data_IF_094544407734
#
_entry.id   IF_094544407734
#
_cell.length_a   1.000
_cell.length_b   1.000
_cell.length_c   1.000
_cell.angle_alpha   90.00
_cell.angle_beta   90.00
_cell.angle_gamma   90.00
#
_symmetry.space_group_name_H-M   'P 1'
#
loop_
_entity.id
_entity.type
_entity.pdbx_description
1 polymer ?
#
# COMPACT_ATOMS: atom_id res chain seq x y z
N UNK A 1 -6.96 3.63 -15.72
CA UNK A 1 -5.99 4.25 -15.02
C UNK A 1 -6.36 5.61 -14.78
N UNK A 2 -7.01 6.49 -13.86
CA UNK A 2 -7.35 7.83 -13.54
C UNK A 2 -6.73 8.79 -15.14
N UNK A 3 -7.11 9.78 -16.11
CA UNK A 3 -6.33 10.18 -16.87
C UNK A 3 -5.64 11.18 -15.55
N UNK A 4 -3.76 11.33 -16.00
CA UNK A 4 -3.04 12.05 -15.31
C UNK A 4 -1.75 11.65 -14.59
N UNK A 5 -2.46 9.65 -14.10
CA UNK A 5 -1.46 9.43 -13.28
C UNK A 5 0.17 9.38 -14.07
N UNK A 6 0.15 9.48 -15.28
CA UNK A 6 1.97 9.31 -15.74
C UNK A 6 2.75 10.13 -15.48
N UNK A 7 2.02 11.37 -15.15
CA UNK A 7 2.80 12.57 -14.89
C UNK A 7 3.73 12.53 -13.44
N UNK A 8 3.02 11.42 -12.64
CA UNK A 8 3.22 11.43 -11.07
C UNK A 8 4.71 10.29 -10.77
N UNK A 9 4.25 9.38 -11.83
CA UNK A 9 5.30 8.34 -12.07
C UNK A 9 6.90 8.45 -12.75
N UNK A 10 6.77 9.52 -13.39
CA UNK A 10 7.57 9.75 -13.99
C UNK A 10 8.62 10.38 -13.64
N UNK A 11 10.09 9.64 -13.62
CA UNK A 11 11.55 9.75 -12.99
C UNK A 11 11.83 8.50 -11.58
N UNK A 12 10.23 7.97 -11.43
CA UNK A 12 10.13 7.32 -10.75
C UNK A 12 11.22 5.71 -10.60
N UNK A 13 12.40 5.20 -10.61
CA UNK A 13 12.62 4.01 -10.40
C UNK A 13 12.18 2.79 -10.21
N UNK A 14 10.62 2.57 -11.43
CA UNK A 14 9.81 1.30 -10.57
C UNK A 14 10.89 -0.27 -11.25
N UNK A 15 10.75 -0.92 -10.21
CA UNK A 15 11.62 -2.39 -10.66
C UNK A 15 10.44 -3.31 -10.83
N UNK A 16 10.25 -4.16 -11.57
CA UNK A 16 9.42 -4.84 -12.21
C UNK A 16 9.05 -5.64 -11.00
N UNK A 17 7.40 -6.47 -10.78
CA UNK A 17 6.77 -7.25 -9.96
C UNK A 17 6.68 -8.78 -10.04
N UNK A 18 6.59 -8.41 -11.37
CA UNK A 18 6.90 -10.08 -11.56
C UNK A 18 7.25 -9.73 -13.65
N UNK A 19 7.77 -11.15 -13.92
CA UNK A 19 7.87 -11.18 -15.08
C UNK A 19 6.51 -11.29 -16.31
N UNK A 20 5.62 -12.08 -15.59
CA UNK A 20 4.20 -11.90 -15.87
C UNK A 20 3.13 -10.77 -15.16
N UNK A 21 3.15 -10.27 -14.58
CA UNK A 21 2.29 -9.40 -13.93
C UNK A 21 3.19 -8.24 -13.98
N UNK A 22 2.28 -7.39 -14.33
CA UNK A 22 3.36 -5.90 -15.26
C UNK A 22 4.01 -5.64 -14.51
N UNK A 23 4.92 -4.28 -14.92
CA UNK A 23 5.69 -3.90 -13.77
C UNK A 23 5.70 -2.88 -12.42
N UNK A 24 4.17 -2.90 -12.58
CA UNK A 24 3.98 -1.97 -11.03
C UNK A 24 2.17 -2.04 -10.84
N UNK A 25 2.16 -2.33 -9.56
CA UNK A 25 1.06 -1.97 -9.09
C UNK A 25 0.92 -0.85 -8.60
N UNK A 26 -0.58 -0.31 -9.07
CA UNK A 26 -0.79 0.86 -8.21
C UNK A 26 -2.02 0.56 -8.01
N UNK A 27 -2.46 1.20 -6.66
CA UNK A 27 -3.60 1.07 -5.65
C UNK A 27 -3.63 2.63 -5.15
N UNK A 28 -5.56 2.56 -5.49
CA UNK A 28 -6.34 4.04 -4.97
C UNK A 28 -7.03 3.92 -4.01
N UNK A 29 -6.89 4.75 -2.90
CA UNK A 29 -7.59 4.58 -1.60
C UNK A 29 -8.64 5.64 -1.53
N UNK A 30 -9.99 5.08 -0.72
CA UNK A 30 -10.80 6.18 -1.11
C UNK A 30 -10.97 7.03 -0.12
N UNK A 31 -9.79 6.78 1.14
CA UNK A 31 -9.63 7.99 1.80
C UNK A 31 -8.81 8.39 1.84
N UNK A 32 -7.84 9.72 2.55
CA UNK A 32 -7.11 10.64 2.81
C UNK A 32 -5.61 9.97 3.62
N UNK A 33 -4.91 8.82 3.12
CA UNK A 33 -3.77 8.50 4.06
C UNK A 33 -3.29 9.08 5.20
N UNK A 34 -3.33 10.41 4.67
CA UNK A 34 -2.24 11.18 5.93
C UNK A 34 -3.16 11.39 6.97
N UNK A 35 -4.50 10.64 7.09
CA UNK A 35 -4.99 11.07 8.40
C UNK A 35 -4.69 9.95 9.43
N UNK A 36 -4.50 8.74 8.61
CA UNK A 36 -3.61 7.71 9.59
C UNK A 36 -2.01 7.81 9.64
N UNK A 37 -1.50 8.29 8.80
CA UNK A 37 -0.36 8.45 9.13
C UNK A 37 0.45 10.10 8.60
N UNK A 38 1.80 10.59 9.93
CA UNK A 38 2.26 12.03 9.16
C UNK A 38 3.72 11.65 9.18
N UNK A 39 4.03 10.64 9.28
CA UNK A 39 5.62 9.98 8.57
C UNK A 39 5.24 9.61 6.80
N UNK A 40 6.90 9.51 6.64
CA UNK A 40 7.40 9.55 5.12
C UNK A 40 6.74 7.81 5.25
N UNK A 41 6.25 7.12 5.83
CA UNK A 41 5.63 5.88 5.71
C UNK A 41 4.44 5.83 5.31
N UNK A 42 4.53 4.29 4.34
CA UNK A 42 2.80 4.16 4.05
C UNK A 42 1.60 3.92 5.45
N UNK A 43 0.58 4.80 5.31
CA UNK A 43 -0.33 4.74 6.11
C UNK A 43 -0.64 3.27 6.94
N UNK A 44 -0.85 2.73 8.05
CA UNK A 44 -1.59 1.94 8.86
C UNK A 44 -2.79 0.69 7.93
N UNK A 45 -3.44 1.56 7.84
CA UNK A 45 -4.29 0.84 6.31
C UNK A 45 -4.60 0.12 5.52
N UNK A 46 -3.50 1.16 4.24
CA UNK A 46 -3.42 0.79 2.99
C UNK A 46 -2.58 -0.33 3.46
N UNK A 47 -1.50 -0.56 4.49
CA UNK A 47 -0.31 -1.47 4.34
C UNK A 47 -0.99 -2.93 4.59
N UNK A 48 -2.28 -2.61 5.99
CA UNK A 48 -2.96 -3.85 5.85
C UNK A 48 -3.39 -4.15 5.12
N UNK A 49 -4.22 -3.75 4.09
CA UNK A 49 -4.97 -4.12 2.47
C UNK A 49 -4.37 -4.55 1.59
N UNK A 50 -2.81 -3.80 1.75
CA UNK A 50 -1.98 -5.08 0.28
C UNK A 50 -1.74 -6.20 1.38
N UNK A 51 -1.60 -6.63 2.53
CA UNK A 51 -1.20 -8.26 2.78
C UNK A 51 -1.93 -8.54 3.41
N UNK A 52 -3.62 -8.62 3.39
CA UNK A 52 -4.24 -8.97 4.23
C UNK A 52 -5.05 -10.37 3.48
N UNK A 53 -4.72 -10.57 2.45
CA UNK A 53 -5.26 -12.24 1.42
C UNK A 53 -3.52 -12.78 1.83
N UNK A 54 -2.60 -12.49 2.26
CA UNK A 54 -1.06 -13.02 2.62
C UNK A 54 -1.39 -14.13 3.32
N UNK A 55 -1.25 -15.36 3.29
CA UNK A 55 -1.90 -16.73 4.17
C UNK A 55 -0.32 -17.04 5.27
N UNK A 56 0.62 -16.01 5.49
CA UNK A 56 1.62 -16.38 6.25
C UNK A 56 1.88 -15.72 7.38
N UNK A 57 1.29 -16.89 8.40
CA UNK A 57 1.12 -16.75 9.77
C UNK A 57 2.18 -15.32 10.60
N UNK A 58 3.21 -15.11 10.71
CA UNK A 58 3.96 -14.15 10.37
C UNK A 58 3.50 -12.77 10.52
N UNK A 59 3.12 -12.64 8.65
CA UNK A 59 2.36 -11.49 8.52
C UNK A 59 1.20 -11.26 8.92
N UNK A 60 -0.04 -12.16 9.20
CA UNK A 60 -0.85 -12.15 9.51
C UNK A 60 -0.99 -11.47 11.13
N UNK A 61 -0.19 -11.80 12.08
CA UNK A 61 0.33 -11.20 13.25
C UNK A 61 0.61 -9.90 13.36
N UNK A 62 1.50 -10.11 12.57
CA UNK A 62 1.73 -8.30 12.30
C UNK A 62 0.97 -7.39 11.89
N UNK A 63 -0.17 -7.82 11.03
CA UNK A 63 -1.69 -6.90 10.56
C UNK A 63 -2.12 -6.90 11.58
N UNK A 64 -2.55 -7.65 12.53
CA UNK A 64 -3.69 -7.87 13.61
C UNK A 64 -2.84 -6.93 14.87
N UNK A 65 -1.08 -6.42 15.08
CA UNK A 65 -0.79 -5.72 15.57
C UNK A 65 -0.65 -4.11 15.31
N UNK A 66 -0.81 -4.34 14.03
CA UNK A 66 -0.15 -2.83 13.08
C UNK A 66 -2.19 -2.44 13.42
N UNK A 67 -3.31 -2.97 13.07
CA UNK A 67 -4.47 -2.39 12.53
C UNK A 67 -4.96 -2.17 14.16
N UNK A 68 -4.50 -2.52 15.39
CA UNK A 68 -4.78 -2.76 17.31
C UNK A 68 -4.45 -1.26 17.20
N UNK A 69 -3.85 -0.33 16.63
CA UNK A 69 -2.67 0.98 16.91
C UNK A 69 -3.91 1.83 16.75
N UNK A 70 -4.73 1.85 15.79
CA UNK A 70 -5.26 2.44 15.03
C UNK A 70 -6.39 3.43 15.86
N UNK A 71 -6.44 4.50 16.05
CA UNK A 71 -7.82 4.93 17.07
C UNK A 71 -8.91 4.91 16.09
N UNK A 72 -10.15 4.48 16.24
CA UNK A 72 -11.14 4.20 15.33
C UNK A 72 -12.56 5.37 16.53
#
# INVERSE_FOLDING_TARGET
>A
MRPGFGKFIEGVNLKPIDPLEGNVCIEEWKYDPEILTKTEYVDPLSLYLCFRENKNERIEIALEKLIGQIPW
#
